data_IF_130377269061
#
_entry.id   IF_130377269061
#
_cell.length_a   1.000
_cell.length_b   1.000
_cell.length_c   1.000
_cell.angle_alpha   90.00
_cell.angle_beta   90.00
_cell.angle_gamma   90.00
#
_symmetry.space_group_name_H-M   'P 1'
#
loop_
_entity.id
_entity.type
_entity.pdbx_description
1 polymer ?
#
# COMPACT_ATOMS: atom_id res chain seq x y z
N UNK A 1 8.28 -10.86 15.70
CA UNK A 1 8.36 -10.27 14.56
C UNK A 1 9.42 -9.09 14.06
N UNK A 2 10.06 -8.60 13.43
CA UNK A 2 10.64 -7.40 13.27
C UNK A 2 10.20 -5.97 13.02
N UNK A 3 8.87 -6.69 12.21
CA UNK A 3 8.37 -5.44 11.94
C UNK A 3 6.61 -5.67 12.50
N UNK A 4 6.03 -4.63 12.08
CA UNK A 4 4.24 -5.09 12.76
C UNK A 4 3.88 -4.29 11.07
N UNK A 5 2.63 -4.60 11.06
CA UNK A 5 2.09 -4.36 9.38
C UNK A 5 0.56 -4.62 9.31
N UNK A 6 0.02 -3.69 8.95
CA UNK A 6 -1.54 -4.41 8.07
C UNK A 6 -1.30 -4.28 6.61
N UNK A 7 -2.35 -4.73 5.89
CA UNK A 7 -1.96 -5.35 4.33
C UNK A 7 -2.93 -4.55 3.40
N UNK A 8 -2.22 -4.14 2.24
CA UNK A 8 -2.93 -4.27 1.04
C UNK A 8 -3.29 -5.77 0.49
N UNK A 9 -4.03 -6.22 0.78
CA UNK A 9 -4.79 -7.61 0.33
C UNK A 9 -5.59 -7.98 -1.11
N UNK A 10 -5.00 -8.29 -2.07
CA UNK A 10 -6.17 -7.86 -3.61
C UNK A 10 -6.01 -9.80 -4.58
N UNK A 11 -6.96 -9.48 -4.88
CA UNK A 11 -7.63 -10.60 -6.69
C UNK A 11 -7.86 -9.76 -7.76
N UNK A 12 -6.45 -9.68 -8.35
CA UNK A 12 -6.49 -8.60 -10.07
C UNK A 12 -7.14 -10.03 -10.68
N UNK A 13 -8.00 -10.09 -11.49
CA UNK A 13 -8.19 -10.59 -12.94
C UNK A 13 -8.52 -9.90 -14.04
N UNK A 14 -7.45 -10.60 -15.21
CA UNK A 14 -7.67 -9.94 -16.48
C UNK A 14 -8.57 -11.24 -17.18
N UNK A 15 -9.74 -10.34 -17.77
CA UNK A 15 -10.68 -10.91 -18.52
C UNK A 15 -10.87 -10.57 -20.01
N UNK A 16 -10.94 -11.52 -20.87
CA UNK A 16 -11.62 -11.11 -22.22
C UNK A 16 -13.10 -10.84 -22.32
N UNK A 17 -13.75 -9.79 -22.85
CA UNK A 17 -14.77 -9.46 -22.86
C UNK A 17 -15.61 -10.05 -24.05
N UNK A 18 -16.41 -10.20 -23.79
CA UNK A 18 -17.32 -10.51 -24.89
C UNK A 18 -18.03 -9.12 -26.15
N UNK A 19 -17.87 -7.82 -25.58
CA UNK A 19 -18.19 -6.23 -26.19
C UNK A 19 -17.11 -5.88 -25.38
N UNK A 20 -16.13 -4.37 -26.38
CA UNK A 20 -15.45 -3.18 -25.86
C UNK A 20 -16.01 -2.67 -24.30
N UNK A 21 -14.98 -2.64 -23.16
CA UNK A 21 -15.48 -2.07 -22.62
C UNK A 21 -16.24 -0.51 -22.51
N UNK A 22 -15.14 0.06 -23.20
CA UNK A 22 -15.61 1.75 -23.51
C UNK A 22 -15.01 2.93 -22.93
N UNK A 23 -14.15 2.21 -21.61
CA UNK A 23 -13.32 3.22 -20.99
C UNK A 23 -12.00 3.77 -21.89
N UNK A 24 -12.07 5.21 -21.62
CA UNK A 24 -10.90 5.62 -22.41
C UNK A 24 -9.97 6.01 -21.52
N UNK A 25 -9.74 5.36 -20.41
CA UNK A 25 -8.79 5.81 -19.20
C UNK A 25 -9.08 4.64 -18.31
N UNK A 26 -7.91 4.49 -17.56
CA UNK A 26 -7.61 3.40 -16.41
C UNK A 26 -9.03 4.24 -14.86
N UNK A 27 -9.71 3.06 -14.31
CA UNK A 27 -9.93 3.69 -13.29
C UNK A 27 -9.16 3.44 -12.19
N UNK A 28 -8.63 4.72 -11.44
CA UNK A 28 -8.02 4.45 -10.58
C UNK A 28 -8.34 4.27 -9.24
N UNK A 29 -8.34 3.84 -8.46
CA UNK A 29 -9.11 3.05 -6.90
C UNK A 29 -10.12 3.54 -6.74
N UNK A 30 -11.59 3.34 -7.56
CA UNK A 30 -12.47 3.34 -7.21
C UNK A 30 -13.45 2.68 -6.01
N UNK A 31 -13.38 3.49 -4.92
CA UNK A 31 -14.03 3.35 -4.06
C UNK A 31 -15.39 3.53 -3.54
N UNK A 32 -16.15 3.67 -4.77
CA UNK A 32 -17.75 4.03 -4.52
C UNK A 32 -18.44 2.78 -4.49
N UNK A 33 -17.37 1.21 -4.28
CA UNK A 33 -17.94 0.07 -4.02
C UNK A 33 -18.22 0.24 -2.18
N UNK A 34 -18.96 -0.97 -2.06
CA UNK A 34 -19.67 -1.45 -0.99
C UNK A 34 -18.11 -1.73 -0.11
N UNK A 35 -17.80 -1.35 1.27
CA UNK A 35 -16.88 -0.87 1.87
C UNK A 35 -16.85 -1.89 3.08
N UNK A 36 -16.06 -3.45 2.74
CA UNK A 36 -16.47 -4.36 3.83
C UNK A 36 -15.66 -4.78 4.73
N UNK A 37 -14.47 -5.75 5.53
CA UNK A 37 -14.15 -5.31 6.54
C UNK A 37 -12.56 -4.37 6.52
N UNK A 38 -12.80 -3.61 5.87
CA UNK A 38 -11.45 -2.90 5.75
C UNK A 38 -11.73 -1.43 4.84
N UNK A 39 -10.77 -0.76 4.06
CA UNK A 39 -10.78 0.15 2.95
C UNK A 39 -11.21 -0.53 2.10
N UNK A 40 -11.45 -0.50 1.06
CA UNK A 40 -11.93 -1.40 -0.28
C UNK A 40 -11.97 -0.25 -1.33
N UNK A 41 -11.39 -1.08 -2.36
CA UNK A 41 -11.65 -0.23 -3.94
C UNK A 41 -11.55 -0.99 -4.65
N UNK A 42 -11.36 -0.64 -6.25
CA UNK A 42 -11.49 -2.02 -7.79
C UNK A 42 -10.47 -0.88 -8.43
N UNK A 43 -9.69 -1.54 -9.14
CA UNK A 43 -9.05 -1.14 -10.13
C UNK A 43 -9.30 -1.52 -11.15
N UNK A 44 -9.28 -1.04 -12.34
CA UNK A 44 -9.96 -1.13 -13.77
C UNK A 44 -8.87 -1.50 -14.88
N UNK A 45 -8.04 -1.53 -15.61
CA UNK A 45 -7.18 -0.89 -16.28
C UNK A 45 -6.97 -1.81 -17.66
N UNK A 46 -7.79 -0.95 -18.73
CA UNK A 46 -7.76 -1.71 -20.27
C UNK A 46 -6.25 -1.64 -20.73
N UNK A 47 -6.35 -3.14 -21.21
CA UNK A 47 -5.61 -3.62 -22.03
C UNK A 47 -5.32 -3.24 -23.28
N UNK A 48 -6.49 -3.64 -24.01
CA UNK A 48 -6.89 -3.34 -25.13
C UNK A 48 -8.03 -2.53 -25.18
N UNK A 49 -9.23 -3.03 -26.31
CA UNK A 49 -10.90 -2.24 -26.46
C UNK A 49 -11.84 -3.17 -25.55
N UNK A 50 -11.21 -4.60 -25.43
CA UNK A 50 -12.30 -5.60 -24.81
C UNK A 50 -11.72 -7.04 -23.79
N UNK A 51 -9.80 -6.32 -23.52
CA UNK A 51 -9.79 -6.83 -22.85
C UNK A 51 -9.02 -6.02 -21.08
N UNK A 52 -9.53 -6.34 -19.98
CA UNK A 52 -9.47 -5.87 -19.23
C UNK A 52 -9.16 -6.34 -17.85
N UNK A 53 -7.98 -5.53 -16.80
CA UNK A 53 -8.01 -5.95 -15.90
C UNK A 53 -8.79 -5.73 -14.56
N UNK A 54 -9.74 -6.06 -13.96
CA UNK A 54 -10.37 -5.87 -12.90
C UNK A 54 -9.53 -6.52 -11.22
N UNK A 55 -9.30 -5.61 -10.42
CA UNK A 55 -8.43 -5.62 -9.27
C UNK A 55 -9.58 -5.25 -7.86
N UNK A 56 -9.58 -6.31 -7.22
CA UNK A 56 -10.30 -5.98 -5.64
C UNK A 56 -9.13 -6.11 -4.65
N UNK A 57 -9.39 -4.62 -3.80
CA UNK A 57 -7.86 -4.56 -2.91
C UNK A 57 -8.94 -4.11 -1.67
N UNK A 58 -7.94 -4.14 -0.41
CA UNK A 58 -8.44 -4.30 0.84
C UNK A 58 -7.67 -3.96 1.52
N UNK A 59 -7.71 -3.13 2.54
CA UNK A 59 -6.72 -2.52 3.69
C UNK A 59 -6.97 -3.41 4.99
N UNK A 60 -6.76 -4.36 4.98
CA UNK A 60 -7.07 -4.90 6.18
C UNK A 60 -5.70 -5.69 7.14
N UNK A 61 -6.23 -6.24 8.39
CA UNK A 61 -5.51 -6.17 9.62
C UNK A 61 -4.35 -7.46 9.21
N UNK A 62 -4.75 -8.19 8.73
CA UNK A 62 -3.95 -9.95 8.54
C UNK A 62 -3.74 -9.92 6.72
N UNK A 63 -2.86 -10.55 5.99
CA UNK A 63 -2.44 -11.03 4.71
C UNK A 63 -3.27 -11.32 4.58
N UNK A 64 -4.37 -12.41 4.81
CA UNK A 64 -5.13 -13.32 4.08
C UNK A 64 -6.00 -12.68 3.65
N UNK A 65 -6.63 -12.19 2.10
CA UNK A 65 -8.33 -12.02 1.86
C UNK A 65 -9.02 -13.41 1.95
N UNK A 66 -10.27 -13.18 1.81
CA UNK A 66 -11.28 -14.46 1.41
C UNK A 66 -11.23 -14.17 -0.08
N UNK A 67 -10.23 -14.97 -0.62
CA UNK A 67 -10.24 -15.06 -2.29
C UNK A 67 -11.69 -15.44 -3.09
N UNK A 68 -12.47 -16.21 -2.84
CA UNK A 68 -13.76 -16.40 -3.23
C UNK A 68 -14.39 -15.48 -3.51
N UNK A 69 -14.67 -14.83 -2.66
CA UNK A 69 -15.24 -13.18 -2.19
C UNK A 69 -15.00 -12.06 -3.00
N UNK A 70 -13.61 -12.15 -2.79
CA UNK A 70 -12.91 -10.93 -3.64
C UNK A 70 -12.91 -11.26 -5.06
N UNK A 71 -12.89 -12.54 -5.95
CA UNK A 71 -13.51 -12.73 -7.13
C UNK A 71 -14.94 -12.54 -7.39
N UNK A 72 -15.97 -12.40 -6.42
CA UNK A 72 -17.40 -12.16 -6.75
C UNK A 72 -17.52 -10.91 -6.54
N UNK A 73 -16.69 -9.88 -5.84
CA UNK A 73 -16.60 -8.86 -5.99
C UNK A 73 -16.56 -8.17 -7.57
N UNK A 74 -15.43 -9.26 -8.01
CA UNK A 74 -15.25 -8.77 -9.31
C UNK A 74 -16.26 -8.76 -10.16
N UNK A 75 -16.67 -9.71 -10.04
CA UNK A 75 -17.88 -10.44 -11.16
C UNK A 75 -19.10 -9.19 -10.90
N UNK A 76 -19.39 -9.14 -9.43
CA UNK A 76 -20.29 -7.83 -9.26
C UNK A 76 -20.29 -6.90 -9.67
N UNK A 77 -19.06 -6.02 -9.66
CA UNK A 77 -18.46 -4.60 -9.98
C UNK A 77 -18.27 -4.73 -11.59
N UNK A 78 -18.05 -5.67 -12.42
CA UNK A 78 -18.08 -5.54 -13.76
C UNK A 78 -19.64 -6.15 -14.50
N UNK A 79 -20.18 -6.60 -13.64
CA UNK A 79 -22.21 -6.27 -14.00
C UNK A 79 -22.58 -5.20 -13.59
N UNK A 80 -22.00 -4.42 -12.46
CA UNK A 80 -22.55 -2.81 -12.29
C UNK A 80 -22.28 -2.24 -13.14
N UNK A 81 -20.95 -2.10 -14.29
CA UNK A 81 -20.28 -1.27 -15.36
C UNK A 81 -20.80 -1.61 -16.49
N UNK A 82 -21.61 -2.90 -16.79
CA UNK A 82 -22.33 -3.18 -17.59
C UNK A 82 -21.33 -4.53 -18.67
N UNK A 83 -19.82 -5.05 -17.84
CA UNK A 83 -18.98 -5.57 -18.46
C UNK A 83 -19.76 -7.30 -18.31
N UNK A 84 -19.45 -7.45 -19.56
CA UNK A 84 -19.63 -8.46 -20.29
C UNK A 84 -18.42 -9.87 -20.16
N UNK A 85 -18.09 -10.53 -19.17
CA UNK A 85 -16.70 -11.48 -19.03
C UNK A 85 -17.06 -12.52 -19.79
N UNK A 86 -15.98 -12.70 -20.21
CA UNK A 86 -15.87 -14.27 -21.42
C UNK A 86 -15.37 -14.77 -21.00
N UNK A 87 -13.64 -14.92 -20.84
CA UNK A 87 -12.96 -15.81 -20.75
C UNK A 87 -11.50 -14.86 -19.31
N UNK A 88 -11.54 -15.68 -18.32
CA UNK A 88 -10.45 -15.33 -17.80
C UNK A 88 -9.41 -15.75 -18.14
N UNK A 89 -8.33 -14.87 -18.69
CA UNK A 89 -7.16 -14.75 -19.25
C UNK A 89 -5.37 -15.25 -18.10
N UNK A 90 -5.98 -14.51 -17.05
CA UNK A 90 -4.62 -14.57 -15.73
C UNK A 90 -5.85 -14.27 -14.70
N UNK A 91 -5.29 -14.56 -13.31
CA UNK A 91 -5.47 -14.29 -12.03
C UNK A 91 -4.24 -14.53 -11.10
N UNK A 92 -4.64 -13.01 -10.45
CA UNK A 92 -3.16 -13.09 -9.53
C UNK A 92 -3.48 -12.78 -8.02
N UNK A 93 -2.66 -12.95 -7.51
CA UNK A 93 -3.32 -12.34 -5.35
C UNK A 93 -2.24 -12.06 -4.76
N UNK A 94 -2.06 -11.07 -3.86
CA UNK A 94 -1.17 -10.96 -3.55
C UNK A 94 -1.74 -9.87 -2.08
N UNK A 95 -1.01 -9.84 -0.73
CA UNK A 95 -0.76 -9.03 0.31
C UNK A 95 1.02 -7.90 0.25
N UNK A 96 0.21 -7.02 0.04
CA UNK A 96 1.57 -6.07 -0.10
C UNK A 96 1.13 -5.26 1.48
N UNK A 97 2.89 -4.99 2.23
CA UNK A 97 3.07 -4.79 3.19
C UNK A 97 2.57 -3.20 3.77
N UNK A 98 1.35 -2.89 4.58
CA UNK A 98 1.82 -1.45 5.29
C UNK A 98 2.00 -1.62 6.37
N UNK A 99 3.68 -0.74 6.49
CA UNK A 99 4.37 -0.91 7.78
C UNK A 99 3.76 0.01 8.84
N UNK A 100 3.26 -0.13 9.83
CA UNK A 100 3.03 0.68 11.78
C UNK A 100 3.93 1.16 12.04
N UNK A 101 4.88 -0.17 12.43
CA UNK A 101 5.82 0.80 13.34
C UNK A 101 7.06 -1.20 13.38
N UNK A 102 8.23 -1.12 13.74
CA UNK A 102 9.07 -1.71 13.83
C UNK A 102 10.56 -1.47 14.02
N UNK A 103 11.07 -2.59 13.93
CA UNK A 103 12.29 -2.23 14.30
C UNK A 103 13.43 -2.34 13.18
N UNK A 104 13.76 -1.61 12.08
CA UNK A 104 14.68 -2.17 11.13
C UNK A 104 15.98 -2.80 11.22
N UNK A 105 16.94 -2.36 12.25
CA UNK A 105 18.31 -2.97 12.72
C UNK A 105 17.63 -4.58 13.08
N UNK A 106 17.10 -5.17 13.69
CA UNK A 106 16.31 -6.45 14.05
C UNK A 106 15.63 -7.36 12.90
N UNK A 107 15.46 -6.15 11.81
CA UNK A 107 14.78 -6.39 10.20
C UNK A 107 16.25 -7.18 9.62
N UNK A 108 17.33 -6.60 9.41
CA UNK A 108 18.20 -6.50 8.63
C UNK A 108 19.26 -7.58 9.69
N UNK A 109 18.94 -7.76 10.75
CA UNK A 109 20.13 -8.90 11.49
C UNK A 109 19.75 -10.59 10.68
N UNK A 110 18.47 -10.31 10.00
CA UNK A 110 17.90 -11.95 9.17
C UNK A 110 18.37 -11.99 8.14
N UNK A 111 19.09 -10.91 7.34
CA UNK A 111 19.40 -11.07 6.06
C UNK A 111 21.01 -11.59 5.96
N UNK A 112 21.35 -12.55 5.66
CA UNK A 112 22.70 -12.45 5.26
C UNK A 112 23.24 -12.33 4.01
N UNK A 113 22.40 -11.89 3.02
CA UNK A 113 22.98 -11.36 1.68
C UNK A 113 21.98 -10.23 1.32
N UNK A 114 22.31 -9.56 0.12
CA UNK A 114 22.51 -8.58 -0.29
C UNK A 114 20.92 -8.58 -1.09
N UNK A 115 19.82 -7.81 -0.55
CA UNK A 115 18.43 -8.11 -1.17
C UNK A 115 17.33 -6.95 -1.62
N UNK A 116 16.68 -6.57 -2.21
CA UNK A 116 16.57 -4.94 -2.85
C UNK A 116 14.66 -5.64 -2.66
N UNK A 117 14.01 -4.48 -2.86
CA UNK A 117 12.49 -4.22 -2.81
C UNK A 117 12.05 -4.59 -1.46
N UNK A 118 10.64 -5.45 -1.48
CA UNK A 118 9.80 -5.48 -0.16
C UNK A 118 10.71 -6.18 0.65
N UNK A 119 11.74 -7.30 0.41
CA UNK A 119 13.01 -7.79 0.73
C UNK A 119 13.58 -7.24 2.03
N UNK A 120 14.01 -5.94 1.31
CA UNK A 120 15.06 -5.01 2.03
C UNK A 120 13.91 -4.17 2.83
N UNK A 121 12.84 -4.18 2.80
CA UNK A 121 12.27 -2.78 3.26
C UNK A 121 11.63 -1.74 2.28
N UNK A 122 12.19 -1.51 1.20
CA UNK A 122 12.17 -0.42 0.62
C UNK A 122 11.23 -0.45 -0.46
N UNK A 123 9.86 0.06 -0.02
CA UNK A 123 8.59 0.26 -0.18
C UNK A 123 8.23 1.68 0.34
N UNK A 124 7.12 1.85 -0.41
CA UNK A 124 6.30 3.65 0.35
C UNK A 124 5.55 2.76 1.49
N UNK A 125 5.40 2.89 2.58
CA UNK A 125 5.08 2.17 3.88
C UNK A 125 3.49 2.25 3.76
N UNK A 126 2.43 2.97 3.04
CA UNK A 126 1.51 3.37 3.01
C UNK A 126 0.88 2.67 1.72
N UNK A 127 1.26 2.99 0.78
CA UNK A 127 0.46 2.49 -0.54
C UNK A 127 1.64 1.26 -1.22
N UNK A 128 2.84 0.78 -0.45
CA UNK A 128 2.96 -0.26 -0.77
C UNK A 128 4.39 -0.13 -2.56
N UNK A 129 4.00 1.11 -3.08
CA UNK A 129 5.08 0.89 -4.06
C UNK A 129 6.33 0.91 -3.95
N UNK A 130 6.99 0.64 -4.61
CA UNK A 130 8.36 0.54 -4.85
C UNK A 130 9.44 1.07 -5.62
N UNK A 131 8.63 1.47 -6.97
CA UNK A 131 9.71 1.83 -8.06
C UNK A 131 10.47 2.92 -8.04
N UNK A 132 10.12 4.78 -7.06
CA UNK A 132 10.68 5.49 -6.39
C UNK A 132 12.20 4.88 -5.98
N UNK A 133 12.06 4.00 -4.55
CA UNK A 133 12.79 3.65 -4.37
C UNK A 133 13.99 2.88 -4.73
N UNK A 134 13.48 1.69 -5.43
CA UNK A 134 14.06 1.05 -6.69
C UNK A 134 14.81 1.84 -7.45
N UNK A 135 14.42 2.85 -8.24
CA UNK A 135 15.23 3.86 -8.72
C UNK A 135 16.72 4.63 -8.34
N UNK A 136 16.18 4.86 -7.20
CA UNK A 136 16.97 5.70 -6.11
C UNK A 136 18.32 4.21 -5.46
N UNK A 137 18.21 3.41 -5.27
CA UNK A 137 18.66 2.49 -5.25
C UNK A 137 19.83 2.06 -6.40
N UNK A 138 19.51 1.80 -7.56
CA UNK A 138 20.16 1.64 -8.61
C UNK A 138 21.04 2.66 -9.13
N UNK A 139 20.58 3.90 -8.50
CA UNK A 139 21.59 4.98 -9.02
C UNK A 139 22.44 5.32 -7.93
N UNK A 140 22.18 4.60 -6.75
CA UNK A 140 23.44 4.18 -5.80
C UNK A 140 24.54 3.14 -6.05
N UNK A 141 23.82 2.30 -6.36
CA UNK A 141 24.46 1.01 -6.45
C UNK A 141 25.28 1.33 -7.81
N UNK A 142 25.04 2.28 -9.02
CA UNK A 142 25.72 2.83 -9.91
C UNK A 142 27.02 3.65 -9.58
N UNK A 143 26.88 3.91 -8.66
CA UNK A 143 28.35 4.66 -8.30
C UNK A 143 28.91 4.48 -7.56
N UNK A 144 28.97 2.96 -6.91
CA UNK A 144 29.88 1.96 -6.37
C UNK A 144 31.33 1.20 -7.03
N UNK A 145 32.40 1.49 -6.41
CA UNK A 145 33.44 1.19 -6.99
C UNK A 145 33.58 -0.49 -7.08
N UNK A 146 33.33 -0.96 -6.05
CA UNK A 146 33.60 -2.28 -5.94
C UNK A 146 32.46 -2.99 -5.41
N UNK A 147 31.79 -4.27 -6.13
CA UNK A 147 30.70 -4.89 -6.05
C UNK A 147 31.08 -6.73 -5.09
N UNK A 148 30.91 -6.70 -4.02
CA UNK A 148 31.04 -7.95 -3.21
C UNK A 148 29.73 -8.00 -2.72
N UNK A 149 29.12 -9.27 -2.42
CA UNK A 149 28.38 -9.46 -1.56
C UNK A 149 28.01 -8.61 -0.30
N UNK A 150 29.37 -8.63 0.57
CA UNK A 150 29.45 -7.72 1.49
C UNK A 150 29.22 -6.22 1.28
N UNK A 151 30.04 -5.55 0.09
CA UNK A 151 29.81 -4.28 -0.08
C UNK A 151 28.45 -3.78 -0.81
N UNK A 152 27.78 -4.58 -1.40
CA UNK A 152 26.09 -4.09 -1.57
C UNK A 152 25.45 -4.35 -0.79
N UNK A 153 25.54 -5.43 0.55
CA UNK A 153 24.82 -5.94 1.85
C UNK A 153 24.91 -4.77 2.22
N UNK A 154 25.60 -3.91 2.98
CA UNK A 154 25.95 -2.81 4.02
C UNK A 154 25.59 -1.74 3.17
N UNK A 155 25.98 -1.12 1.67
CA UNK A 155 25.40 -0.53 0.82
C UNK A 155 23.29 -0.36 0.91
N UNK A 156 22.72 -1.45 1.03
CA UNK A 156 21.37 -1.47 0.73
C UNK A 156 20.74 -1.24 2.02
N UNK A 157 21.41 -1.93 2.97
CA UNK A 157 21.33 -1.79 4.06
C UNK A 157 21.12 -0.87 4.82
N UNK A 158 22.19 0.08 4.48
CA UNK A 158 22.55 1.58 5.40
C UNK A 158 21.20 2.63 4.06
N UNK A 159 21.16 2.16 2.68
CA UNK A 159 19.79 3.07 2.25
C UNK A 159 18.29 2.50 2.73
N UNK A 160 18.48 1.27 2.88
CA UNK A 160 16.92 1.13 3.37
C UNK A 160 16.56 1.71 5.22
N UNK A 161 17.63 1.72 5.61
CA UNK A 161 17.79 2.10 7.19
C UNK A 161 17.27 3.70 7.17
N UNK A 162 18.14 4.29 5.82
CA UNK A 162 18.08 5.74 6.09
C UNK A 162 16.32 6.13 5.61
N UNK A 163 15.95 5.26 4.50
CA UNK A 163 14.61 5.41 4.06
C UNK A 163 13.69 5.06 4.86
N UNK A 164 13.76 3.98 5.85
CA UNK A 164 13.21 3.97 6.97
C UNK A 164 12.92 4.89 7.83
N UNK A 165 13.83 5.73 8.27
CA UNK A 165 13.72 6.81 9.44
C UNK A 165 13.05 8.52 8.22
N UNK A 166 13.32 8.37 6.98
CA UNK A 166 12.77 9.56 6.41
C UNK A 166 11.15 8.64 6.52
N UNK A 167 10.54 7.74 6.73
CA UNK A 167 9.37 7.19 6.30
C UNK A 167 8.47 7.42 7.59
N UNK A 168 9.61 7.90 8.57
CA UNK A 168 8.19 7.49 10.21
C UNK A 168 6.81 8.42 10.13
N UNK A 169 6.76 9.87 9.64
CA UNK A 169 5.72 10.15 8.97
C UNK A 169 4.63 9.20 8.77
N UNK A 170 4.92 8.65 7.72
CA UNK A 170 4.09 7.77 6.97
C UNK A 170 3.93 6.39 7.76
N UNK A 171 4.54 5.80 8.51
CA UNK A 171 3.98 4.94 9.81
C UNK A 171 3.27 5.34 10.79
N UNK A 172 3.57 6.73 10.95
CA UNK A 172 2.53 7.28 12.34
C UNK A 172 1.17 7.37 11.44
N UNK A 173 0.94 7.95 10.05
CA UNK A 173 -0.75 8.00 9.09
C UNK A 173 -0.81 6.57 9.61
N UNK A 174 -0.27 5.68 9.22
CA UNK A 174 -1.17 4.08 8.84
C UNK A 174 -1.36 3.18 9.94
N UNK A 175 -0.66 4.15 11.73
CA UNK A 175 -1.08 3.66 12.50
C UNK A 175 -2.36 4.09 13.42
N UNK A 176 -2.65 5.68 12.96
CA UNK A 176 -3.82 6.48 12.78
C UNK A 176 -5.16 5.34 12.06
N UNK A 177 -4.77 4.97 10.72
CA UNK A 177 -5.56 4.49 9.85
C UNK A 177 -6.00 2.99 10.64
N UNK A 178 -5.11 1.91 10.91
CA UNK A 178 -5.51 1.06 11.25
C UNK A 178 -5.84 0.75 12.62
N UNK A 179 -5.24 1.70 13.94
CA UNK A 179 -5.40 1.07 15.07
C UNK A 179 -6.56 2.43 15.94
N UNK A 180 -6.57 3.22 15.13
CA UNK A 180 -7.54 4.80 15.88
C UNK A 180 -8.90 4.28 15.87
N UNK A 181 -9.43 3.60 15.07
CA UNK A 181 -10.84 3.07 14.60
C UNK A 181 -11.74 2.07 14.09
N UNK A 182 -12.58 1.63 13.57
CA UNK A 182 -12.89 -0.01 13.35
C UNK A 182 -12.50 0.05 11.64
N UNK A 183 -12.35 -1.08 11.52
CA UNK A 183 -11.66 -1.02 10.01
C UNK A 183 -12.78 -0.82 9.22
N UNK A 184 -14.03 -0.91 9.21
CA UNK A 184 -15.06 -0.84 8.30
C UNK A 184 -15.49 0.81 7.72
N UNK A 185 -14.92 1.74 8.79
CA UNK A 185 -14.40 3.06 9.06
C UNK A 185 -13.27 3.82 8.39
N UNK A 186 -12.41 2.88 7.81
CA UNK A 186 -11.09 3.30 7.27
C UNK A 186 -11.48 3.81 6.20
N UNK A 187 -12.59 3.95 5.22
CA UNK A 187 -12.85 4.42 4.12
C UNK A 187 -13.14 6.19 4.13
N UNK A 188 -13.28 6.74 5.71
CA UNK A 188 -13.51 7.85 5.82
C UNK A 188 -12.02 8.78 6.11
N UNK A 189 -11.35 7.84 6.59
CA UNK A 189 -9.84 8.60 6.41
C UNK A 189 -9.52 8.90 5.09
N UNK A 190 -9.78 7.98 4.13
CA UNK A 190 -9.38 8.10 3.06
C UNK A 190 -10.17 8.36 2.06
N UNK A 191 -11.47 8.81 2.18
CA UNK A 191 -12.16 9.79 1.96
C UNK A 191 -11.50 11.38 2.10
N UNK A 192 -10.95 11.55 3.41
CA UNK A 192 -10.89 12.74 3.61
C UNK A 192 -9.46 13.28 3.09
N UNK A 193 -8.98 12.21 2.94
CA UNK A 193 -6.84 12.24 2.38
C UNK A 193 -7.50 12.82 1.09
N UNK A 194 -8.31 12.36 -0.22
CA UNK A 194 -8.28 12.46 -1.11
C UNK A 194 -9.07 13.40 -1.86
N UNK A 195 -9.98 14.22 -0.54
CA UNK A 195 -10.00 15.51 -0.78
C UNK A 195 -9.07 17.04 -0.39
N UNK A 196 -7.73 16.27 -0.25
CA UNK A 196 -6.82 17.19 0.08
C UNK A 196 -6.29 17.65 -1.49
N UNK A 197 -5.21 19.05 -1.42
CA UNK A 197 -4.91 19.70 -2.93
C UNK A 197 -4.07 18.36 -3.35
N UNK A 198 -4.74 18.25 -4.78
CA UNK A 198 -3.67 17.38 -5.80
C UNK A 198 -2.11 17.12 -5.64
N UNK A 199 -1.68 18.34 -5.48
CA UNK A 199 -0.31 18.53 -5.95
C UNK A 199 0.46 18.02 -4.25
N UNK A 200 -0.77 17.58 -3.47
CA UNK A 200 -0.23 17.38 -1.87
C UNK A 200 -0.40 15.94 -1.97
N UNK A 201 -1.28 15.59 -2.46
CA UNK A 201 -1.55 13.90 -2.99
C UNK A 201 -0.39 13.47 -3.73
N UNK A 202 0.16 14.07 -5.08
CA UNK A 202 1.40 13.61 -5.82
C UNK A 202 2.73 13.60 -4.90
N UNK A 203 2.56 14.52 -3.96
CA UNK A 203 4.03 14.59 -2.83
C UNK A 203 4.25 13.38 -2.25
N UNK A 204 2.75 13.33 -1.12
CA UNK A 204 2.63 11.96 -0.72
C UNK A 204 2.77 10.69 -1.14
N UNK A 205 2.33 10.19 -2.46
CA UNK A 205 2.57 9.23 -2.92
C UNK A 205 4.22 8.86 -3.77
N UNK A 206 5.18 10.38 -4.18
CA UNK A 206 6.29 10.71 -4.52
C UNK A 206 7.23 10.16 -3.01
N UNK A 207 6.27 9.91 -1.18
CA UNK A 207 7.47 10.03 -0.55
C UNK A 207 7.73 11.27 0.10
N UNK A 208 7.87 12.43 -0.64
CA UNK A 208 8.23 14.16 -0.65
C UNK A 208 7.28 14.84 -0.02
N UNK A 209 6.66 14.74 1.27
CA UNK A 209 5.63 15.67 1.65
C UNK A 209 6.87 16.62 2.46
N UNK A 210 6.12 18.02 2.57
CA UNK A 210 6.40 19.02 2.93
C UNK A 210 6.15 19.59 4.39
N UNK A 211 7.11 20.11 5.42
CA UNK A 211 6.21 20.44 6.55
C UNK A 211 5.26 21.08 6.47
N UNK A 212 4.77 21.96 5.72
CA UNK A 212 3.20 22.40 5.26
C UNK A 212 2.22 21.16 4.98
N UNK A 213 3.06 20.48 4.11
CA UNK A 213 1.95 18.85 3.76
C UNK A 213 1.15 18.18 5.19
N UNK A 214 2.47 17.94 5.97
CA UNK A 214 2.42 17.12 6.57
C UNK A 214 1.36 17.83 8.10
N UNK A 215 1.33 19.25 8.29
CA UNK A 215 0.89 20.36 9.00
C UNK A 215 -0.99 20.11 8.67
N UNK A 216 -0.91 19.93 6.64
CA UNK A 216 -2.26 19.84 6.48
C UNK A 216 -2.84 18.62 6.51
N UNK A 217 -2.12 17.62 6.31
CA UNK A 217 -2.95 16.27 6.64
C UNK A 217 -3.51 16.08 8.04
N UNK A 218 -2.63 16.56 9.18
CA UNK A 218 -3.29 16.61 10.43
C UNK A 218 -4.17 17.56 10.49
N UNK A 219 -4.39 18.82 9.85
CA UNK A 219 -4.78 19.94 10.14
C UNK A 219 -6.80 19.39 10.24
N UNK A 220 -7.38 20.14 10.78
CA UNK A 220 -8.99 20.16 10.44
C UNK A 220 -10.14 19.09 11.19
N UNK A 221 -11.26 18.58 10.82
CA UNK A 221 -12.08 17.99 11.37
C UNK A 221 -11.24 16.31 10.97
N UNK A 222 -11.00 15.96 13.20
CA UNK A 222 -10.11 14.09 12.39
C UNK A 222 -11.23 13.50 11.78
N UNK A 223 -11.00 12.68 11.30
CA UNK A 223 -11.62 11.40 10.84
C UNK A 223 -11.87 10.08 11.80
N UNK A 224 -11.14 10.10 12.63
CA UNK A 224 -10.88 10.04 14.19
C UNK A 224 -11.44 10.02 14.83
N UNK A 225 -11.23 9.66 16.31
CA UNK A 225 -11.42 10.05 18.00
C UNK A 225 -10.28 10.65 18.10
N UNK A 226 -9.65 11.49 18.44
CA UNK A 226 -8.18 12.27 18.75
C UNK A 226 -7.64 11.35 19.57
N UNK A 227 -8.32 10.97 20.93
CA UNK A 227 -7.47 10.17 22.05
C UNK A 227 -7.25 9.08 21.29
N UNK A 228 -7.94 8.37 20.42
CA UNK A 228 -7.60 7.31 19.95
C UNK A 228 -6.58 7.09 18.65
N UNK A 229 -6.30 8.07 18.14
CA UNK A 229 -5.32 8.95 17.08
C UNK A 229 -4.11 8.93 17.95
N UNK A 230 -4.19 9.65 19.11
CA UNK A 230 -2.96 9.70 20.39
C UNK A 230 -2.35 8.52 20.73
N UNK A 231 -3.38 7.60 21.12
CA UNK A 231 -3.06 6.07 21.53
C UNK A 231 -2.08 5.29 20.59
N UNK A 232 -2.98 5.39 19.31
CA UNK A 232 -2.37 4.47 18.12
C UNK A 232 -1.08 5.39 17.56
N UNK A 233 -0.82 6.48 17.76
CA UNK A 233 0.78 7.00 17.62
C UNK A 233 1.53 6.62 18.29
N UNK A 234 1.41 6.52 19.53
CA UNK A 234 2.02 6.43 20.82
C UNK A 234 2.31 4.37 20.98
N UNK A 235 1.60 3.83 20.54
CA UNK A 235 1.47 2.21 20.32
C UNK A 235 3.30 2.07 19.95
N UNK A 236 3.68 1.40 21.35
CA UNK A 236 5.43 1.16 21.00
C UNK A 236 5.44 -0.46 20.28
N UNK A 237 6.48 -0.85 19.74
CA UNK A 237 6.66 -2.25 19.04
C UNK A 237 6.64 -3.15 20.07
N UNK A 238 7.14 -3.15 20.84
CA UNK A 238 7.25 -4.31 22.19
C UNK A 238 5.61 -5.17 22.64
N UNK A 239 4.50 -4.16 22.30
CA UNK A 239 3.04 -4.61 23.24
C UNK A 239 2.56 -5.79 22.39
N UNK A 240 3.19 -6.88 21.55
CA UNK A 240 2.33 -8.13 20.59
C UNK A 240 3.67 -9.51 20.98
N UNK A 241 4.27 -9.77 22.07
CA UNK A 241 4.82 -10.85 22.34
C UNK A 241 4.29 -12.13 23.26
N UNK A 242 2.78 -11.32 23.71
CA UNK A 242 2.01 -12.23 24.50
C UNK A 242 0.27 -12.90 23.62
N UNK A 243 0.14 -13.34 22.60
CA UNK A 243 -1.47 -13.90 22.57
C UNK A 243 -1.02 -14.72 21.62
#
# INVERSE_FOLDING_TARGET
AALRMGFQSFVGQEWQLSEPHGLTAPIIMDATVDQQAGYRFVYSLPFSADTLLIEDTHYIDNATLEGDRARQNIRDYAAQQGWRLDRLLREEQGALPITLTGDVAAFWQKHDLPCSGLRAGLFHPTTGYSLPLAVALADRLAQMQTFTSETLHATIQQFASQAWQQQRFFRMLNRMLFLAGPADQRWQVMQRFYGLPEGLIARFYAGKLTLPDRLRILSGKPPVPVLAALQAIMTPHRQQAMQ
#
